data_IF_359671424102
#
_entry.id   IF_359671424102
#
_cell.length_a   1.000
_cell.length_b   1.000
_cell.length_c   1.000
_cell.angle_alpha   90.00
_cell.angle_beta   90.00
_cell.angle_gamma   90.00
#
_symmetry.space_group_name_H-M   'P 1'
#
loop_
_entity.id
_entity.type
_entity.pdbx_description
1 polymer ?
#
# COMPACT_ATOMS: atom_id res chain seq x y z
N UNK A 1 2.80 35.20 -61.69
CA UNK A 1 1.68 35.10 -61.11
C UNK A 1 1.55 34.01 -60.42
N UNK A 2 2.44 33.67 -58.98
CA UNK A 2 2.14 32.85 -58.43
C UNK A 2 1.36 32.85 -57.49
N UNK A 3 1.07 31.65 -57.07
CA UNK A 3 -0.48 31.60 -56.54
C UNK A 3 -0.03 30.71 -55.57
N UNK A 4 0.50 31.08 -53.76
CA UNK A 4 1.12 30.50 -52.85
C UNK A 4 -0.14 29.62 -52.10
N UNK A 5 -0.71 28.62 -52.02
CA UNK A 5 -1.59 28.06 -50.96
C UNK A 5 -1.08 27.69 -49.86
N UNK A 6 -1.75 28.26 -49.36
CA UNK A 6 -1.45 28.39 -47.22
C UNK A 6 -1.87 27.05 -47.27
N UNK A 7 -1.27 25.76 -46.71
CA UNK A 7 -2.23 24.77 -46.61
C UNK A 7 -2.15 24.98 -44.82
N UNK A 8 -3.48 25.39 -44.14
CA UNK A 8 -3.77 25.65 -42.94
C UNK A 8 -4.08 24.08 -42.22
N UNK A 9 -3.16 22.98 -41.79
CA UNK A 9 -2.98 22.16 -40.73
C UNK A 9 -3.99 22.67 -39.70
N UNK A 10 -5.11 22.25 -39.79
CA UNK A 10 -6.43 21.61 -38.20
C UNK A 10 -5.71 21.02 -37.53
N UNK A 11 -4.99 21.51 -36.54
CA UNK A 11 -4.60 20.72 -35.52
C UNK A 11 -5.71 20.19 -34.63
N UNK A 12 -6.77 19.27 -34.92
CA UNK A 12 -7.83 18.80 -34.22
C UNK A 12 -7.09 18.06 -32.72
N UNK A 13 -6.44 18.65 -32.00
CA UNK A 13 -6.30 17.88 -30.88
C UNK A 13 -7.78 17.52 -30.02
N UNK A 14 -7.17 16.24 -30.19
CA UNK A 14 -8.55 15.02 -28.82
C UNK A 14 -8.52 16.23 -27.92
N UNK A 15 -9.41 16.98 -27.09
CA UNK A 15 -9.61 17.38 -25.84
C UNK A 15 -10.28 15.82 -25.31
N UNK A 16 -9.57 15.00 -24.38
CA UNK A 16 -9.83 14.40 -23.77
C UNK A 16 -10.89 14.81 -22.57
N UNK A 17 -12.41 14.75 -22.83
CA UNK A 17 -13.24 15.45 -21.76
C UNK A 17 -13.20 14.12 -20.49
N UNK A 18 -12.10 14.72 -19.33
CA UNK A 18 -12.55 13.73 -18.38
C UNK A 18 -13.72 13.41 -17.79
N UNK A 19 -14.58 12.46 -17.51
CA UNK A 19 -15.74 12.62 -16.93
C UNK A 19 -15.27 12.89 -15.04
N UNK A 20 -15.16 14.10 -14.69
CA UNK A 20 -14.86 14.07 -13.18
C UNK A 20 -16.28 13.67 -12.36
N UNK A 21 -15.89 12.66 -11.36
CA UNK A 21 -17.20 12.25 -10.45
C UNK A 21 -17.67 13.70 -10.10
N UNK A 22 -18.90 13.50 -9.95
CA UNK A 22 -20.03 15.29 -9.96
C UNK A 22 -20.94 14.65 -8.18
N UNK A 23 -21.36 13.00 -7.68
CA UNK A 23 -21.92 13.11 -7.12
C UNK A 23 -21.47 12.67 -5.83
N UNK A 24 -22.22 12.08 -4.84
CA UNK A 24 -21.92 12.58 -3.59
C UNK A 24 -20.52 11.74 -2.94
N UNK A 25 -20.24 12.93 -2.13
CA UNK A 25 -18.82 12.54 -1.38
C UNK A 25 -19.06 11.37 -0.55
N UNK A 26 -18.10 10.36 -0.99
CA UNK A 26 -17.72 9.25 -0.03
C UNK A 26 -16.52 9.71 0.45
N UNK A 27 -16.31 8.61 1.94
CA UNK A 27 -14.75 8.72 2.40
C UNK A 27 -15.02 6.76 2.89
N UNK A 28 -13.40 6.35 2.31
CA UNK A 28 -13.57 4.58 2.27
C UNK A 28 -11.79 4.60 2.20
N UNK A 29 -11.54 3.34 2.89
CA UNK A 29 -10.31 2.71 2.65
C UNK A 29 -9.84 2.76 1.40
N UNK A 30 -9.02 2.51 0.45
CA UNK A 30 -8.24 2.80 -0.64
C UNK A 30 -8.62 0.65 -0.83
N UNK A 31 -8.14 -0.28 0.48
CA UNK A 31 -8.52 -1.73 0.23
C UNK A 31 -9.45 -1.74 1.21
N UNK A 32 -9.69 -3.09 0.83
CA UNK A 32 -10.50 -4.11 1.98
C UNK A 32 -10.43 -4.71 2.70
N UNK A 33 -8.36 -5.16 2.12
CA UNK A 33 -7.39 -6.71 2.71
C UNK A 33 -6.54 -5.76 2.18
N UNK A 34 -5.58 -5.35 3.36
CA UNK A 34 -3.99 -4.78 3.03
C UNK A 34 -2.95 -5.75 3.70
N UNK A 35 -1.58 -6.40 2.94
CA UNK A 35 -0.81 -6.58 3.67
C UNK A 35 0.29 -5.60 3.71
N UNK A 36 0.96 -5.80 4.99
CA UNK A 36 2.16 -4.61 4.95
C UNK A 36 3.51 -5.94 5.95
N UNK A 37 4.56 -5.70 5.52
CA UNK A 37 5.96 -6.20 6.00
C UNK A 37 5.80 -5.32 7.11
N UNK A 38 6.56 -5.63 8.18
CA UNK A 38 6.86 -5.26 9.20
C UNK A 38 8.61 -5.18 9.10
N UNK A 39 9.16 -4.18 9.43
CA UNK A 39 10.75 -4.19 9.39
C UNK A 39 10.97 -3.58 10.37
N UNK A 40 12.60 -4.05 10.80
CA UNK A 40 12.73 -3.98 12.12
C UNK A 40 13.26 -1.86 12.21
N UNK A 41 14.11 -1.37 11.03
CA UNK A 41 14.27 -0.30 11.35
C UNK A 41 12.64 0.76 10.82
N UNK A 42 11.96 0.28 10.42
CA UNK A 42 10.63 1.04 9.69
C UNK A 42 10.05 1.90 11.05
N UNK A 43 9.40 3.11 11.32
CA UNK A 43 9.06 3.81 11.89
C UNK A 43 7.38 3.24 12.20
N UNK A 44 6.80 3.76 10.81
CA UNK A 44 5.50 3.27 10.80
C UNK A 44 5.01 2.79 9.28
N UNK A 45 3.83 2.02 8.85
CA UNK A 45 3.55 1.80 7.57
C UNK A 45 1.84 2.52 7.54
N UNK A 46 1.28 2.64 6.10
CA UNK A 46 0.62 3.96 6.06
C UNK A 46 -0.67 3.09 5.28
N UNK A 47 -1.86 2.82 5.89
CA UNK A 47 -3.63 2.56 5.36
C UNK A 47 -3.60 3.81 4.63
N UNK A 48 -4.05 4.00 3.40
CA UNK A 48 -4.68 4.62 2.62
C UNK A 48 -5.79 4.90 2.64
N UNK A 49 -6.50 5.71 3.28
CA UNK A 49 -7.74 6.51 2.99
C UNK A 49 -8.51 7.48 2.07
N UNK A 50 -9.26 7.07 1.31
CA UNK A 50 -9.57 8.31 -0.15
C UNK A 50 -11.07 8.74 -0.04
N UNK A 51 -11.34 9.65 -0.49
CA UNK A 51 -12.48 10.61 -0.82
C UNK A 51 -12.71 10.40 -2.22
N UNK A 52 -13.96 10.64 -2.38
CA UNK A 52 -14.57 10.45 -4.21
C UNK A 52 -14.78 12.09 -4.23
N UNK A 53 -14.39 12.88 -3.30
CA UNK A 53 -14.60 14.29 -3.93
C UNK A 53 -13.48 15.20 -3.22
N UNK A 54 -12.66 16.21 -3.71
CA UNK A 54 -11.86 17.11 -2.81
C UNK A 54 -12.89 18.36 -2.59
N UNK A 55 -12.40 18.48 -1.37
CA UNK A 55 -13.15 19.81 -0.67
C UNK A 55 -11.67 21.29 -0.65
N UNK A 56 -12.78 21.74 -0.08
CA UNK A 56 -11.92 23.75 0.10
C UNK A 56 -11.58 23.81 1.35
N UNK A 57 -12.07 22.43 2.17
CA UNK A 57 -11.78 22.53 3.38
C UNK A 57 -11.47 21.42 4.35
N UNK A 58 -10.51 21.48 5.41
CA UNK A 58 -9.95 20.02 6.27
C UNK A 58 -10.92 19.62 6.97
N UNK A 59 -10.94 18.50 6.21
CA UNK A 59 -12.12 16.98 6.74
C UNK A 59 -11.41 15.88 7.77
N UNK A 60 -11.88 15.92 9.25
CA UNK A 60 -11.40 15.00 10.13
C UNK A 60 -12.06 14.08 10.52
N UNK A 61 -11.53 13.04 10.17
CA UNK A 61 -12.66 11.52 10.63
C UNK A 61 -11.92 10.86 12.28
N UNK A 62 -12.52 10.20 12.56
CA UNK A 62 -11.88 9.62 13.54
C UNK A 62 -11.72 7.84 12.85
N UNK A 63 -10.43 7.17 13.70
CA UNK A 63 -10.07 5.29 13.55
C UNK A 63 -10.74 4.94 14.32
N UNK A 64 -11.27 3.43 14.54
CA UNK A 64 -11.29 2.54 15.55
C UNK A 64 -11.04 1.39 15.02
N UNK A 65 -10.37 0.83 15.85
CA UNK A 65 -9.77 -1.02 16.04
C UNK A 65 -11.79 -1.86 16.45
N UNK A 66 -11.66 -2.63 15.23
CA UNK A 66 -12.56 -3.81 15.83
C UNK A 66 -11.85 -4.84 16.20
N UNK A 67 -12.06 -5.59 17.37
CA UNK A 67 -12.04 -6.52 17.98
C UNK A 67 -11.82 -7.75 17.26
N UNK A 68 -13.51 -7.73 16.94
CA UNK A 68 -14.30 -9.05 16.28
C UNK A 68 -12.96 -9.42 15.21
N UNK A 69 -12.66 -10.56 14.86
CA UNK A 69 -11.87 -10.57 13.61
C UNK A 69 -10.35 -10.35 13.46
N UNK A 70 -10.00 -9.97 14.76
CA UNK A 70 -9.01 -9.34 14.75
C UNK A 70 -7.65 -10.36 15.56
N UNK A 71 -6.82 -10.55 15.31
CA UNK A 71 -5.83 -11.66 16.20
C UNK A 71 -4.61 -10.53 16.77
N UNK A 72 -4.58 -9.43 16.40
CA UNK A 72 -3.53 -8.82 16.35
C UNK A 72 -3.87 -8.34 17.71
N UNK A 73 -2.86 -7.95 18.89
CA UNK A 73 -3.43 -6.66 19.93
C UNK A 73 -2.64 -5.27 19.58
N UNK A 74 -3.72 -4.25 20.03
CA UNK A 74 -2.81 -2.41 20.31
C UNK A 74 -2.04 -2.88 21.63
N UNK A 75 -1.09 -1.89 21.15
CA UNK A 75 0.36 -2.03 22.31
C UNK A 75 1.20 -3.52 22.57
N UNK A 76 0.71 -4.41 21.75
CA UNK A 76 1.64 -5.58 21.83
C UNK A 76 2.00 -5.60 20.43
N UNK A 77 1.51 -5.82 19.70
CA UNK A 77 2.21 -6.08 18.22
C UNK A 77 1.88 -5.26 17.04
N UNK A 78 1.16 -3.50 17.69
CA UNK A 78 1.09 -2.91 16.94
C UNK A 78 0.78 -1.63 17.67
N UNK A 79 0.80 -0.51 17.00
CA UNK A 79 0.40 1.17 17.89
C UNK A 79 -0.14 1.65 16.77
N UNK A 80 -1.39 2.66 16.84
CA UNK A 80 -1.63 3.75 15.93
C UNK A 80 -1.41 4.45 16.56
N UNK A 81 -0.66 5.55 15.34
CA UNK A 81 -0.25 6.83 15.76
C UNK A 81 -1.07 7.83 15.96
N UNK A 82 -2.19 7.74 15.45
CA UNK A 82 -2.84 8.94 15.50
C UNK A 82 -4.68 7.91 15.46
N UNK A 83 -5.56 8.01 16.39
CA UNK A 83 -6.90 7.43 15.92
C UNK A 83 -7.62 8.93 15.18
N UNK A 84 -7.22 9.82 14.50
CA UNK A 84 -7.98 10.99 13.49
C UNK A 84 -6.40 10.52 12.15
N UNK A 85 -7.81 10.84 11.51
CA UNK A 85 -6.87 11.46 10.32
C UNK A 85 -7.61 12.93 9.42
N UNK A 86 -6.92 13.39 8.83
CA UNK A 86 -7.46 14.63 8.32
C UNK A 86 -7.05 14.66 6.91
N UNK A 87 -8.26 15.01 6.57
CA UNK A 87 -7.74 15.13 4.73
C UNK A 87 -7.89 16.07 4.09
N UNK A 88 -6.82 16.68 3.94
CA UNK A 88 -6.37 18.27 3.46
C UNK A 88 -7.51 19.12 2.98
N UNK A 89 -7.64 20.19 2.62
CA UNK A 89 -8.26 20.94 2.23
C UNK A 89 -7.41 20.81 0.63
N UNK A 90 -8.27 20.52 -0.52
CA UNK A 90 -7.52 20.06 -1.84
C UNK A 90 -7.56 18.46 -2.09
N UNK A 91 -7.11 17.79 -0.77
CA UNK A 91 -7.02 16.84 -1.34
C UNK A 91 -7.71 15.33 -1.65
N UNK A 92 -7.65 14.13 -1.97
CA UNK A 92 -8.70 13.63 -1.78
C UNK A 92 -8.49 12.02 -1.26
N UNK A 93 -6.72 12.35 -0.28
CA UNK A 93 -5.97 11.32 -0.23
C UNK A 93 -5.53 11.39 2.07
N UNK A 94 -5.56 10.83 2.50
CA UNK A 94 -5.18 10.55 3.76
C UNK A 94 -4.28 9.20 3.99
N UNK A 95 -3.36 9.10 5.34
CA UNK A 95 -3.11 7.68 5.45
C UNK A 95 -3.04 7.79 7.39
N UNK A 96 -3.31 6.17 7.69
CA UNK A 96 -3.50 5.77 9.15
C UNK A 96 -2.32 5.64 8.98
N UNK A 97 -1.89 6.29 9.86
CA UNK A 97 -0.25 5.73 10.06
C UNK A 97 -0.17 4.37 11.36
N UNK A 98 0.58 3.20 11.08
CA UNK A 98 0.73 2.43 12.56
C UNK A 98 1.87 2.10 12.54
N UNK A 99 2.48 1.87 13.38
CA UNK A 99 3.16 1.36 13.76
C UNK A 99 3.57 -0.29 14.30
N UNK A 100 4.48 -1.15 13.41
CA UNK A 100 4.04 -2.40 13.83
C UNK A 100 5.47 -2.41 15.08
N UNK A 101 5.43 -3.67 16.11
CA UNK A 101 6.05 -3.84 17.00
C UNK A 101 7.05 -4.93 16.62
N UNK A 102 8.08 -4.68 15.44
CA UNK A 102 8.68 -5.79 15.01
C UNK A 102 8.91 -7.22 16.07
N UNK A 103 9.78 -6.54 17.56
CA UNK A 103 10.46 -7.65 17.97
C UNK A 103 9.09 -8.42 18.75
N UNK A 104 7.92 -8.12 19.17
CA UNK A 104 6.66 -8.79 19.54
C UNK A 104 6.08 -9.45 18.51
N UNK A 105 6.21 -9.66 17.17
CA UNK A 105 5.84 -10.65 16.06
C UNK A 105 6.83 -11.67 15.93
N UNK A 106 6.25 -12.91 16.48
CA UNK A 106 6.72 -14.20 15.54
C UNK A 106 7.41 -14.43 13.47
N UNK A 107 8.22 -14.79 13.23
CA UNK A 107 8.59 -14.88 11.87
C UNK A 107 7.49 -15.78 11.41
N UNK A 108 6.71 -16.37 12.18
CA UNK A 108 5.42 -17.31 11.66
C UNK A 108 4.31 -16.80 11.56
N UNK A 109 3.96 -16.01 12.31
CA UNK A 109 2.84 -15.16 12.36
C UNK A 109 1.97 -14.61 11.55
N UNK A 110 0.67 -14.48 11.53
CA UNK A 110 0.12 -13.48 10.35
C UNK A 110 -0.91 -12.85 10.88
N UNK A 111 -0.63 -11.67 11.85
CA UNK A 111 -1.33 -10.89 12.71
C UNK A 111 -2.36 -9.95 11.49
N UNK A 112 -3.19 -10.28 12.01
CA UNK A 112 -4.99 -9.11 11.39
C UNK A 112 -4.81 -8.31 12.35
N UNK A 113 -5.63 -7.31 12.14
CA UNK A 113 -6.69 -6.55 12.45
C UNK A 113 -7.30 -5.67 11.86
N UNK A 114 -8.47 -4.92 12.51
CA UNK A 114 -9.39 -4.45 11.71
C UNK A 114 -9.83 -3.03 11.96
N UNK A 115 -9.33 -1.95 11.44
CA UNK A 115 -9.83 -0.70 10.88
C UNK A 115 -10.94 -0.41 10.88
N UNK A 116 -11.24 1.21 11.16
CA UNK A 116 -12.92 1.40 10.90
C UNK A 116 -12.89 2.90 11.00
N UNK A 117 -13.57 3.52 9.89
CA UNK A 117 -13.20 4.76 10.11
C UNK A 117 -14.98 5.41 10.50
N UNK A 118 -14.75 6.37 11.39
CA UNK A 118 -15.92 6.62 12.41
C UNK A 118 -16.06 8.32 11.58
N UNK A 119 -17.40 8.20 11.12
CA UNK A 119 -17.84 9.33 10.41
C UNK A 119 -19.29 9.50 9.73
N UNK A 120 -19.86 10.37 9.65
CA UNK A 120 -21.18 10.38 9.31
C UNK A 120 -21.53 9.22 8.10
N UNK A 121 -23.36 8.73 8.34
CA UNK A 121 -23.72 8.28 7.79
C UNK A 121 -23.86 8.60 6.32
N UNK A 122 -23.72 9.82 5.78
CA UNK A 122 -24.13 10.24 4.87
C UNK A 122 -22.45 10.01 3.50
N UNK A 123 -21.27 9.71 4.49
CA UNK A 123 -20.01 9.93 3.74
C UNK A 123 -19.89 8.65 3.51
N UNK A 124 -20.88 7.72 3.85
CA UNK A 124 -20.30 5.84 3.58
C UNK A 124 -21.17 5.34 2.33
N UNK A 125 -19.91 4.81 2.13
CA UNK A 125 -20.39 3.82 0.53
C UNK A 125 -20.89 2.59 1.23
N UNK A 126 -21.91 2.04 0.60
CA UNK A 126 -22.68 0.64 0.95
C UNK A 126 -21.88 -0.40 0.30
N UNK A 127 -21.09 -0.14 -0.53
CA UNK A 127 -20.51 -1.28 -1.57
C UNK A 127 -19.29 -1.64 -1.12
N UNK A 128 -18.25 -0.48 -0.38
CA UNK A 128 -17.26 -0.80 -0.21
C UNK A 128 -16.86 -0.69 1.47
N UNK A 129 -17.90 -0.69 2.40
CA UNK A 129 -18.09 -0.55 3.65
C UNK A 129 -16.46 0.79 3.95
N UNK A 130 -17.00 0.86 5.75
CA UNK A 130 -15.73 2.11 6.49
C UNK A 130 -14.78 1.12 6.80
N UNK A 131 -15.09 -0.08 6.68
CA UNK A 131 -13.56 -1.14 7.05
C UNK A 131 -12.34 -1.57 6.42
N UNK A 132 -11.45 -1.86 7.17
CA UNK A 132 -10.38 -2.59 5.95
C UNK A 132 -9.56 -3.46 7.08
N UNK A 133 -9.26 -4.73 6.78
CA UNK A 133 -8.51 -5.86 7.29
C UNK A 133 -6.67 -5.25 7.06
N UNK A 134 -5.99 -4.96 7.83
CA UNK A 134 -4.74 -5.13 7.85
C UNK A 134 -4.27 -5.96 8.23
N UNK A 135 -3.06 -7.20 7.52
CA UNK A 135 -2.41 -7.84 7.78
C UNK A 135 -1.13 -7.66 8.06
N UNK A 136 -0.55 -7.82 8.96
CA UNK A 136 1.13 -7.88 9.45
C UNK A 136 1.74 -8.91 9.09
N UNK A 137 3.14 -8.96 8.55
CA UNK A 137 3.79 -10.24 8.81
C UNK A 137 5.42 -9.51 9.02
N UNK A 138 6.26 -10.30 9.83
CA UNK A 138 7.92 -9.65 10.16
C UNK A 138 7.88 -10.00 8.66
N UNK A 139 9.29 -9.40 8.41
CA UNK A 139 10.34 -9.25 7.32
C UNK A 139 11.64 -9.12 7.63
N UNK A 140 12.37 -9.86 7.33
CA UNK A 140 13.98 -9.56 7.95
C UNK A 140 14.46 -8.47 6.66
N UNK A 141 14.97 -7.88 6.87
CA UNK A 141 16.38 -7.25 6.16
C UNK A 141 16.46 -8.56 4.76
N UNK A 142 16.64 -8.18 3.39
CA UNK A 142 17.19 -8.91 2.55
C UNK A 142 18.64 -8.87 2.85
N UNK A 143 19.58 -9.88 2.97
CA UNK A 143 21.22 -9.91 2.91
C UNK A 143 21.17 -10.58 1.43
N UNK A 144 21.98 -10.30 0.47
CA UNK A 144 22.20 -10.99 -0.80
C UNK A 144 23.08 -12.09 -0.18
N UNK A 145 24.03 -11.78 0.95
CA UNK A 145 25.46 -12.59 1.15
C UNK A 145 24.26 -13.58 1.89
N UNK A 146 23.34 -14.28 2.72
CA UNK A 146 22.47 -15.13 3.02
C UNK A 146 21.85 -16.07 1.96
N UNK A 147 22.08 -15.32 0.76
CA UNK A 147 21.69 -16.55 -0.44
C UNK A 147 22.75 -16.56 -1.57
N UNK A 148 23.96 -16.15 -1.34
CA UNK A 148 25.22 -16.33 -2.17
C UNK A 148 25.86 -17.65 -1.31
N UNK A 149 26.98 -18.31 -2.31
CA UNK A 149 27.91 -18.73 -1.90
C UNK A 149 27.49 -20.68 -1.48
N UNK A 150 27.95 -21.48 -1.32
CA UNK A 150 28.28 -23.21 -1.34
C UNK A 150 26.90 -23.56 -0.28
N UNK A 151 26.01 -24.29 -1.17
CA UNK A 151 25.30 -25.01 -0.66
C UNK A 151 25.05 -26.58 -0.93
N UNK A 152 24.62 -27.38 -0.02
CA UNK A 152 24.38 -28.42 -0.22
C UNK A 152 23.11 -29.31 -0.68
N UNK A 153 22.83 -29.12 -2.46
CA UNK A 153 21.76 -29.82 -3.09
C UNK A 153 21.18 -30.95 -2.46
N UNK A 154 20.38 -31.52 -1.76
CA UNK A 154 19.57 -32.62 -1.40
C UNK A 154 18.79 -33.40 -2.37
N UNK A 155 18.33 -34.22 -3.17
CA UNK A 155 17.00 -34.46 -3.69
C UNK A 155 16.77 -35.81 -3.64
N UNK A 156 14.94 -36.93 -3.96
CA UNK A 156 14.70 -37.73 -3.46
C UNK A 156 15.67 -38.75 -4.93
N UNK A 157 16.09 -38.37 -5.84
CA UNK A 157 16.56 -38.89 -7.06
C UNK A 157 18.28 -38.58 -7.14
N UNK A 158 18.81 -37.61 -6.45
CA UNK A 158 20.11 -37.72 -6.33
C UNK A 158 20.83 -37.65 -5.04
N UNK A 159 22.30 -38.21 -4.99
CA UNK A 159 22.74 -37.68 -3.19
C UNK A 159 22.89 -36.58 -3.19
N UNK A 160 22.98 -36.09 -2.05
CA UNK A 160 23.58 -34.96 -1.81
C UNK A 160 24.85 -34.30 -2.89
N UNK A 161 24.99 -33.24 -3.08
CA UNK A 161 26.34 -32.86 -4.02
C UNK A 161 26.06 -30.95 -3.47
N UNK A 162 27.40 -30.74 -3.53
CA UNK A 162 27.65 -28.97 -3.49
C UNK A 162 27.21 -28.38 -4.79
N UNK A 163 26.92 -27.29 -4.29
CA UNK A 163 26.27 -26.65 -5.37
C UNK A 163 26.75 -24.63 -5.18
N UNK A 164 27.45 -24.19 -5.80
CA UNK A 164 27.58 -22.72 -5.66
C UNK A 164 25.85 -21.90 -6.47
N UNK A 165 25.76 -21.69 -5.60
CA UNK A 165 24.70 -20.53 -5.86
C UNK A 165 25.48 -19.27 -5.93
N UNK A 166 24.91 -18.74 -7.44
CA UNK A 166 25.23 -17.24 -7.82
C UNK A 166 23.85 -16.51 -7.97
N UNK A 167 23.74 -15.03 -7.37
CA UNK A 167 23.06 -14.38 -8.22
C UNK A 167 23.47 -13.76 -9.33
N UNK A 168 23.27 -14.09 -10.16
CA UNK A 168 23.52 -14.05 -11.76
C UNK A 168 23.04 -12.27 -11.81
N UNK A 169 24.09 -11.35 -12.25
CA UNK A 169 23.14 -10.21 -12.44
C UNK A 169 22.77 -10.08 -13.61
N UNK A 170 21.45 -9.41 -13.36
CA UNK A 170 20.57 -9.41 -14.30
C UNK A 170 20.92 -8.53 -15.70
N UNK A 171 19.87 -9.39 -16.67
CA UNK A 171 20.29 -8.55 -18.04
C UNK A 171 20.86 -7.05 -18.13
N UNK A 172 20.25 -6.30 -17.35
CA UNK A 172 19.81 -4.82 -16.55
C UNK A 172 21.37 -4.57 -16.67
N UNK A 173 22.08 -4.99 -15.65
CA UNK A 173 23.22 -4.58 -15.11
C UNK A 173 24.35 -5.32 -15.97
N UNK A 174 24.17 -5.70 -16.32
CA UNK A 174 25.07 -6.17 -17.71
C UNK A 174 25.52 -4.97 -18.96
N UNK A 175 24.85 -3.71 -18.60
CA UNK A 175 24.59 -2.83 -19.86
C UNK A 175 25.06 -1.16 -19.37
N UNK A 176 25.89 -2.04 -18.39
CA UNK A 176 26.17 -0.45 -17.50
C UNK A 176 27.49 -0.99 -17.10
N UNK A 177 28.62 -1.56 -17.46
CA UNK A 177 30.04 -1.31 -17.24
C UNK A 177 30.52 -1.40 -18.89
#
# INVERSE_FOLDING_TARGET
>A
MFATGLLAALATGCKEEYKTYSDAEYVLFADTLATYAVLQDQDYFSVPVSSTVACDYDRTFGVEIIDQGSNAVEGKHYRLLSNTITIKAGSRKADVQVRGLYDNIEDTDSLGFILKLVMPEQLKWDLYHDRTKVVMQKSCPYDINEFTGWCVVTSTFLNSYPCLLYTSPSPRDRQKS
#
